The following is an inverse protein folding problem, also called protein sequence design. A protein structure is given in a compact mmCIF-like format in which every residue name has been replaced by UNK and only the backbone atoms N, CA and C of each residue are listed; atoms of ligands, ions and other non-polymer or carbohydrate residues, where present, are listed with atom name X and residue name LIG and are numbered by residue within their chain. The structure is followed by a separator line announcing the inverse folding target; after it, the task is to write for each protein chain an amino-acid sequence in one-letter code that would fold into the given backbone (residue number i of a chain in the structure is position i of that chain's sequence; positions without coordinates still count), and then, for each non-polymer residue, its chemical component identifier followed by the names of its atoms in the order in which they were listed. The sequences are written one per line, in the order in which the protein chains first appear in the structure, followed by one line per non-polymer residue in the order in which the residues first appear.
data_IF_752899991016
#
_entry.id   IF_752899991016
#
_cell.length_a   1.000
_cell.length_b   1.000
_cell.length_c   1.000
_cell.angle_alpha   90.00
_cell.angle_beta   90.00
_cell.angle_gamma   90.00
#
_symmetry.space_group_name_H-M   'P 1'
#
loop_
_entity.id
_entity.type
_entity.pdbx_description
1 polymer ?
#
# COMPACT_ATOMS: atom_id res chain seq x y z
N UNK A 1 -10.00 1.13 10.47
CA UNK A 1 -11.10 2.06 9.42
C UNK A 1 -11.48 1.64 8.06
N UNK A 2 -12.45 1.71 7.38
CA UNK A 2 -12.78 1.69 6.40
C UNK A 2 -12.05 2.07 5.05
N UNK A 3 -11.69 1.91 4.42
CA UNK A 3 -10.39 2.48 3.12
C UNK A 3 -11.35 2.35 1.87
N UNK A 4 -11.54 3.29 0.73
CA UNK A 4 -12.02 2.92 -0.54
C UNK A 4 -10.99 3.99 -1.08
N UNK A 5 -10.39 3.36 -1.94
CA UNK A 5 -9.67 3.74 -3.06
C UNK A 5 -9.77 3.03 -4.47
N UNK A 6 -9.26 4.31 -5.48
CA UNK A 6 -8.84 3.84 -6.66
C UNK A 6 -7.48 4.44 -6.67
N UNK A 7 -6.96 3.32 -7.25
CA UNK A 7 -5.20 3.04 -7.34
C UNK A 7 -4.83 2.36 -9.24
N UNK A 8 -3.84 3.21 -9.72
CA UNK A 8 -3.66 2.81 -11.40
C UNK A 8 -1.67 2.98 -10.72
N UNK A 9 -1.01 2.04 -11.41
CA UNK A 9 0.39 2.08 -11.74
C UNK A 9 0.39 2.91 -13.20
N UNK A 10 1.36 3.94 -12.87
CA UNK A 10 2.04 4.46 -14.17
C UNK A 10 3.30 4.42 -14.55
N UNK A 11 3.64 5.04 -15.63
CA UNK A 11 4.83 5.39 -16.05
C UNK A 11 5.85 6.38 -15.07
N UNK A 12 6.69 6.53 -15.27
CA UNK A 12 7.71 7.32 -14.54
C UNK A 12 7.33 8.60 -15.39
N UNK A 13 7.11 9.12 -16.82
CA UNK A 13 7.06 10.07 -17.31
C UNK A 13 5.57 10.63 -17.13
N UNK A 14 4.46 9.71 -16.92
CA UNK A 14 3.26 10.13 -15.94
C UNK A 14 3.14 10.40 -14.45
N UNK A 15 4.26 9.81 -13.80
CA UNK A 15 4.42 10.27 -12.09
C UNK A 15 4.74 11.83 -12.48
N UNK A 16 6.20 11.93 -13.45
CA UNK A 16 6.81 13.21 -13.28
C UNK A 16 5.93 14.31 -13.63
N UNK A 17 4.63 14.53 -14.75
CA UNK A 17 3.85 14.82 -15.46
C UNK A 17 2.61 15.49 -14.31
N UNK A 18 2.39 14.61 -13.38
CA UNK A 18 1.43 14.54 -12.19
C UNK A 18 1.82 15.37 -10.98
N UNK A 19 3.60 14.88 -10.52
CA UNK A 19 4.32 15.34 -9.91
C UNK A 19 4.66 17.18 -9.76
N UNK A 20 4.32 17.63 -10.89
CA UNK A 20 4.57 19.31 -11.36
C UNK A 20 2.89 20.04 -11.33
N UNK A 21 2.39 18.67 -11.44
CA UNK A 21 0.78 19.29 -12.04
C UNK A 21 0.25 19.64 -10.42
N UNK A 22 0.28 19.04 -9.51
CA UNK A 22 -0.49 19.40 -8.02
C UNK A 22 0.96 20.22 -7.87
N UNK A 23 0.21 21.23 -6.77
CA UNK A 23 0.76 21.77 -5.52
C UNK A 23 0.53 20.96 -4.30
N UNK A 24 1.19 19.65 -4.11
CA UNK A 24 1.52 19.04 -2.92
C UNK A 24 1.35 19.65 -1.05
N UNK A 25 0.40 18.88 -0.28
CA UNK A 25 0.78 19.05 1.14
C UNK A 25 1.91 18.79 1.53
N UNK A 26 2.23 17.76 1.13
CA UNK A 26 3.56 17.30 1.64
C UNK A 26 4.15 16.15 0.69
N UNK A 27 5.48 16.13 1.43
CA UNK A 27 6.14 14.50 0.50
C UNK A 27 6.99 14.26 1.53
N UNK A 28 7.00 12.81 1.48
CA UNK A 28 7.86 12.19 2.70
C UNK A 28 7.80 10.89 2.61
N UNK A 29 8.86 10.37 2.73
CA UNK A 29 9.73 8.73 3.01
C UNK A 29 8.31 7.97 4.28
N UNK A 30 7.83 6.63 3.67
CA UNK A 30 8.06 5.69 4.47
C UNK A 30 8.20 4.28 3.62
N UNK A 31 8.98 3.84 4.98
CA UNK A 31 9.15 2.22 4.95
C UNK A 31 8.00 1.31 5.37
N UNK A 32 7.91 0.52 4.64
CA UNK A 32 6.87 -0.89 4.86
C UNK A 32 7.49 -2.30 4.85
N UNK A 33 7.57 -2.75 5.81
CA UNK A 33 8.31 -3.25 6.19
C UNK A 33 7.28 -4.99 6.14
N UNK A 34 7.03 -5.80 5.36
CA UNK A 34 6.44 -6.89 5.37
C UNK A 34 6.78 -8.07 6.14
N UNK A 35 5.11 -8.72 6.46
CA UNK A 35 5.33 -10.12 7.40
C UNK A 35 4.61 -10.85 6.35
N UNK A 36 5.13 -12.08 6.49
CA UNK A 36 4.28 -13.45 5.71
C UNK A 36 4.72 -14.37 7.29
N UNK A 37 3.01 -15.19 6.95
CA UNK A 37 3.16 -16.57 7.98
C UNK A 37 3.56 -17.56 7.34
N UNK A 38 4.14 -18.61 7.65
CA UNK A 38 4.49 -19.81 7.12
C UNK A 38 3.16 -21.13 6.29
N UNK A 39 2.55 -20.76 7.05
CA UNK A 39 1.34 -21.35 6.40
C UNK A 39 0.14 -20.90 5.80
N UNK A 40 0.21 -19.56 4.90
CA UNK A 40 -0.36 -18.68 3.96
C UNK A 40 -2.25 -18.63 4.68
N UNK A 41 -2.02 -18.79 5.85
CA UNK A 41 -3.30 -17.97 6.55
C UNK A 41 -3.79 -16.54 6.44
N UNK A 42 -2.89 -15.62 6.00
CA UNK A 42 -2.65 -14.08 5.94
C UNK A 42 -3.62 -14.51 4.35
N UNK A 43 -2.23 -14.96 3.81
CA UNK A 43 -2.67 -15.04 1.85
C UNK A 43 -4.50 -15.33 1.85
N UNK A 44 -4.84 -16.52 2.22
CA UNK A 44 -5.84 -17.02 2.39
C UNK A 44 -7.62 -16.09 2.84
N UNK A 45 -7.16 -15.30 3.28
CA UNK A 45 -7.93 -14.14 3.98
C UNK A 45 -7.96 -12.62 3.71
N UNK A 46 -6.86 -12.41 2.24
CA UNK A 46 -6.57 -11.52 1.75
C UNK A 46 -6.29 -9.99 2.21
N UNK A 47 -5.02 -10.81 3.90
CA UNK A 47 -4.92 -9.87 4.39
C UNK A 47 -2.88 -9.83 4.94
N UNK A 48 -3.06 -8.09 4.77
CA UNK A 48 -1.10 -8.02 4.74
C UNK A 48 -1.06 -7.50 5.96
N UNK A 49 0.18 -7.94 6.55
CA UNK A 49 0.81 -7.26 8.06
C UNK A 49 2.14 -7.04 7.31
N UNK A 50 2.35 -5.52 7.65
CA UNK A 50 3.11 -4.77 7.58
C UNK A 50 3.49 -3.77 8.92
N UNK A 51 4.69 -3.76 9.25
CA UNK A 51 5.30 -2.39 9.95
C UNK A 51 5.68 -1.30 9.51
N UNK A 52 4.90 -0.41 9.49
CA UNK A 52 5.26 1.28 8.71
C UNK A 52 6.01 2.12 9.32
N UNK A 53 7.40 2.56 8.76
CA UNK A 53 7.80 3.54 9.77
C UNK A 53 8.02 4.76 9.10
N UNK A 54 7.29 5.75 9.38
CA UNK A 54 7.25 7.21 8.96
C UNK A 54 7.00 8.09 9.75
N UNK A 55 7.86 9.60 9.96
CA UNK A 55 8.29 10.45 10.64
C UNK A 55 8.94 9.71 12.35
N UNK A 56 9.65 8.82 11.77
CA UNK A 56 10.28 8.69 12.91
C UNK A 56 9.42 8.05 14.26
N UNK A 57 8.28 7.40 13.63
CA UNK A 57 7.22 6.31 14.30
C UNK A 57 7.29 4.89 13.59
N UNK A 58 7.04 3.89 14.30
CA UNK A 58 6.48 2.38 13.96
C UNK A 58 5.13 1.92 14.34
N UNK A 59 4.72 1.68 13.58
CA UNK A 59 3.39 1.01 13.33
C UNK A 59 3.22 -0.36 12.85
N UNK A 60 2.12 -1.35 13.32
CA UNK A 60 2.12 -2.47 12.67
C UNK A 60 0.51 -2.21 11.98
N UNK A 61 0.26 -2.39 10.45
CA UNK A 61 -0.70 -2.04 10.15
C UNK A 61 -1.45 -3.53 9.70
N UNK A 62 -2.53 -3.52 9.76
CA UNK A 62 -3.34 -5.16 9.03
C UNK A 62 -4.11 -4.22 8.26
N UNK A 63 -4.24 -4.90 6.55
CA UNK A 63 -4.90 -4.17 5.71
C UNK A 63 -5.54 -5.61 5.00
N UNK A 64 -6.94 -5.50 5.30
CA UNK A 64 -7.69 -6.79 4.96
C UNK A 64 -8.63 -6.16 3.78
N UNK A 65 -8.59 -6.85 2.01
CA UNK A 65 -9.31 -6.49 1.12
C UNK A 65 -10.65 -6.95 1.15
N UNK A 66 -11.55 -6.61 0.86
CA UNK A 66 -12.94 -6.74 1.62
C UNK A 66 -13.76 -7.48 0.02
N UNK A 67 -13.12 -6.62 -1.15
CA UNK A 67 -13.96 -7.26 -3.07
C UNK A 67 -12.08 -7.54 -3.44
N UNK A 68 -11.56 -8.20 -3.31
CA UNK A 68 -10.33 -8.60 -3.89
C UNK A 68 -10.75 -8.49 -5.50
N UNK A 69 -10.28 -8.30 -6.50
CA UNK A 69 -10.41 -8.55 -8.17
C UNK A 69 -11.12 -7.26 -8.36
N UNK A 70 -11.79 -6.15 -7.71
CA UNK A 70 -12.05 -4.99 -8.80
C UNK A 70 -11.53 -3.99 -8.73
N UNK A 71 -11.69 -2.64 -9.64
CA UNK A 71 -10.59 -2.04 -9.89
C UNK A 71 -10.78 -0.66 -8.42
N UNK A 72 -12.15 -0.79 -8.13
CA UNK A 72 -12.41 -0.30 -6.53
C UNK A 72 -12.05 -1.07 -5.97
N UNK A 73 -10.82 -0.56 -4.92
CA UNK A 73 -10.55 -1.13 -3.78
C UNK A 73 -11.69 -1.01 -2.29
N UNK A 74 -11.40 -1.64 -1.73
CA UNK A 74 -12.27 -1.43 -0.07
C UNK A 74 -11.64 -2.57 0.43
N UNK A 75 -10.80 -1.84 1.78
CA UNK A 75 -10.25 -2.67 2.58
C UNK A 75 -10.73 -1.99 4.08
N UNK A 76 -10.43 -3.11 5.09
CA UNK A 76 -10.18 -2.07 6.33
C UNK A 76 -9.10 -2.31 6.61
N UNK A 77 -8.93 -1.42 7.40
CA UNK A 77 -7.17 -1.34 8.46
C UNK A 77 -7.46 -0.98 9.52
N UNK A 78 -6.05 -1.36 10.53
CA UNK A 78 -6.11 -0.97 11.51
C UNK A 78 -4.81 -1.23 12.03
N UNK A 79 -4.32 0.09 13.54
CA UNK A 79 -2.86 -0.05 13.31
C UNK A 79 -2.70 0.19 15.01
N UNK A 80 -1.83 -0.51 14.77
CA UNK A 80 -1.18 -0.30 16.03
C UNK A 80 0.19 0.27 16.54
N UNK A 81 0.58 0.93 17.60
CA UNK A 81 1.94 1.62 17.80
C UNK A 81 3.05 0.69 18.08
N UNK A 82 4.11 0.33 17.78
CA UNK A 82 5.26 -0.20 18.16
C UNK A 82 6.34 0.23 18.36
N UNK A 83 7.14 -0.06 18.86
CA UNK A 83 8.52 0.56 18.79
C UNK A 83 9.67 0.50 18.16
N UNK A 84 9.50 -0.32 17.59
CA UNK A 84 10.75 -0.34 16.15
C UNK A 84 10.01 -1.66 15.08
N UNK A 85 10.91 -1.98 14.50
CA UNK A 85 10.57 -3.07 13.37
C UNK A 85 11.10 -4.41 13.52
N UNK A 86 10.56 -5.75 14.14
CA UNK A 86 10.90 -6.65 14.73
C UNK A 86 11.40 -7.46 13.55
N UNK A 87 12.65 -8.78 13.49
CA UNK A 87 12.56 -9.54 12.34
C UNK A 87 11.30 -10.77 12.95
N UNK A 88 10.45 -10.77 13.76
CA UNK A 88 9.76 -11.94 13.92
C UNK A 88 8.25 -10.87 15.02
N UNK A 89 7.21 -11.19 14.58
CA UNK A 89 6.18 -11.04 15.33
C UNK A 89 5.92 -12.47 15.49
N UNK A 90 5.52 -12.56 17.02
CA UNK A 90 5.39 -13.60 17.83
C UNK A 90 3.98 -13.97 18.14
N UNK A 91 3.38 -15.31 17.67
CA UNK A 91 2.24 -16.40 17.50
C UNK A 91 1.20 -14.78 18.35
N UNK A 92 1.35 -14.98 19.84
CA UNK A 92 0.48 -14.32 20.59
C UNK A 92 0.45 -12.96 20.19
N UNK A 93 1.13 -12.09 19.78
CA UNK A 93 1.23 -10.74 18.87
C UNK A 93 0.18 -10.48 17.68
N UNK A 94 1.05 -12.13 17.03
CA UNK A 94 0.23 -11.55 15.65
C UNK A 94 -1.12 -11.79 16.41
N UNK A 95 -1.84 -12.94 16.42
CA UNK A 95 -2.81 -13.08 16.86
C UNK A 95 -3.88 -12.10 17.44
N UNK A 96 -3.17 -11.36 18.29
CA UNK A 96 -3.60 -10.14 18.91
C UNK A 96 -4.06 -9.16 18.21
N UNK A 97 -2.80 -8.60 16.61
CA UNK A 97 -2.87 -7.44 15.46
C UNK A 97 -4.03 -8.05 14.93
N UNK A 98 -4.18 -9.78 14.21
CA UNK A 98 -4.63 -9.91 13.37
C UNK A 98 -5.97 -10.38 13.44
N UNK A 99 -6.29 -10.70 14.90
CA UNK A 99 -7.51 -12.02 15.10
C UNK A 99 -7.33 -13.07 14.62
N UNK A 100 -6.41 -13.18 13.76
CA UNK A 100 -5.93 -14.71 13.70
C UNK A 100 -5.31 -15.52 13.95
N UNK A 101 -5.10 -16.68 13.73
CA UNK A 101 -3.87 -18.15 14.46
C UNK A 101 -3.38 -18.40 13.37
N UNK A 102 -2.44 -16.89 13.19
CA UNK A 102 -1.44 -17.55 11.92
C UNK A 102 0.24 -17.97 12.37
N UNK A 103 0.18 -18.14 13.27
CA UNK A 103 1.23 -18.37 14.01
C UNK A 103 2.83 -17.04 14.07
N UNK A 104 3.78 -17.60 14.52
CA UNK A 104 4.59 -16.36 14.33
C UNK A 104 4.61 -15.84 12.92
N UNK A 105 4.79 -14.74 12.78
CA UNK A 105 5.25 -13.66 11.78
C UNK A 105 6.54 -13.37 11.37
N UNK A 106 6.94 -14.02 10.11
CA UNK A 106 8.41 -13.86 9.43
C UNK A 106 8.45 -12.54 8.78
N UNK A 107 9.45 -11.42 8.94
CA UNK A 107 9.84 -10.06 7.75
C UNK A 107 10.21 -10.86 6.91
N UNK A 108 9.37 -10.75 5.41
CA UNK A 108 9.88 -10.75 4.38
C UNK A 108 11.00 -9.92 3.42
N UNK A 109 10.90 -8.52 4.14
CA UNK A 109 12.00 -7.40 3.75
C UNK A 109 11.00 -6.27 3.75
N UNK A 110 11.53 -5.29 2.84
CA UNK A 110 11.21 -3.56 3.30
C UNK A 110 10.96 -3.23 1.77
N UNK A 111 10.02 -1.77 1.39
CA UNK A 111 9.62 -1.60 0.38
C UNK A 111 9.46 -0.15 1.08
N UNK A 112 10.61 1.05 0.02
CA UNK A 112 10.60 1.82 0.70
C UNK A 112 9.75 2.59 -0.34
N UNK A 113 8.55 3.94 -0.33
CA UNK A 113 7.96 5.19 -0.89
C UNK A 113 8.35 6.56 -0.74
N UNK A 114 8.56 7.04 -1.58
CA UNK A 114 8.66 8.31 -1.82
C UNK A 114 7.13 8.97 -1.85
N UNK A 115 6.20 9.29 -1.00
CA UNK A 115 4.70 9.93 -1.26
C UNK A 115 4.78 11.49 -1.15
N UNK A 116 3.72 12.03 -2.41
CA UNK A 116 3.11 12.90 -2.40
C UNK A 116 1.86 12.68 -1.72
N UNK A 117 1.40 13.69 -1.02
CA UNK A 117 0.49 13.35 -0.94
C UNK A 117 -0.48 14.95 -1.32
N UNK A 118 -1.64 15.24 -0.99
CA UNK A 118 -3.06 15.85 -1.21
C UNK A 118 -4.01 15.96 -1.00
N UNK A 119 -4.63 16.56 -0.19
CA UNK A 119 -5.87 16.88 0.22
C UNK A 119 -6.51 17.59 -0.58
N UNK A 120 -7.54 17.15 -2.14
CA UNK A 120 -7.78 17.88 -3.24
C UNK A 120 -8.89 18.35 -2.46
N UNK A 121 -10.35 17.61 -1.72
CA UNK A 121 -11.53 18.41 -1.24
C UNK A 121 -11.59 17.21 -0.04
N UNK A 122 -12.03 18.12 0.86
CA UNK A 122 -12.53 17.12 2.03
C UNK A 122 -13.25 15.85 1.97
N UNK A 123 -12.62 15.06 2.50
CA UNK A 123 -12.53 13.69 2.43
C UNK A 123 -12.32 12.85 1.19
N UNK A 124 -11.65 13.52 0.03
CA UNK A 124 -10.40 13.00 -1.07
C UNK A 124 -9.06 13.09 -0.89
N UNK A 125 -8.18 12.09 -0.92
CA UNK A 125 -6.59 12.37 -0.42
C UNK A 125 -5.99 11.82 -2.17
N UNK A 126 -5.22 12.55 -2.63
CA UNK A 126 -4.60 11.87 -3.62
C UNK A 126 -3.51 11.69 -3.09
N UNK A 127 -2.24 10.35 -3.25
CA UNK A 127 -1.55 10.13 -3.07
C UNK A 127 -0.70 9.73 -4.49
N UNK A 128 0.52 10.31 -4.81
CA UNK A 128 1.40 9.75 -5.83
C UNK A 128 2.69 9.31 -5.43
N UNK A 129 3.10 8.13 -5.34
CA UNK A 129 4.44 7.40 -4.69
C UNK A 129 5.26 6.63 -5.80
N UNK A 130 6.56 7.05 -5.57
CA UNK A 130 7.56 6.58 -6.11
C UNK A 130 8.00 5.30 -4.94
N UNK A 131 7.74 4.15 -5.72
CA UNK A 131 8.08 2.93 -4.40
C UNK A 131 9.37 1.91 -5.01
N UNK A 132 10.29 2.48 -4.53
CA UNK A 132 11.50 1.13 -4.45
C UNK A 132 11.61 -0.25 -3.32
N UNK A 133 11.89 -1.21 -4.00
CA UNK A 133 12.17 -2.62 -3.30
C UNK A 133 12.94 -3.68 -4.29
N UNK A 134 13.69 -4.28 -3.51
CA UNK A 134 14.70 -5.81 -3.94
C UNK A 134 15.36 -4.46 -5.72
N UNK A 135 15.01 -4.90 -6.25
CA UNK A 135 15.90 -4.11 -7.67
C UNK A 135 14.91 -3.82 -8.45
N UNK A 136 13.57 -3.58 -8.21
CA UNK A 136 12.57 -2.76 -8.65
C UNK A 136 12.64 -1.15 -8.63
N UNK A 137 11.62 -0.39 -9.04
CA UNK A 137 11.08 1.16 -9.18
C UNK A 137 9.67 0.83 -9.44
N UNK A 138 8.88 1.28 -8.81
CA UNK A 138 7.38 1.43 -9.34
C UNK A 138 7.04 3.19 -8.79
N UNK A 139 5.87 3.46 -9.94
CA UNK A 139 4.99 4.37 -9.36
C UNK A 139 3.58 4.27 -9.82
N UNK A 140 2.81 4.83 -8.64
CA UNK A 140 1.57 4.69 -8.37
C UNK A 140 0.74 6.17 -7.55
N UNK A 141 -0.42 6.22 -8.74
CA UNK A 141 -1.54 7.04 -8.03
C UNK A 141 -2.69 6.44 -7.31
N UNK A 142 -2.98 6.64 -6.05
CA UNK A 142 -3.84 6.36 -5.34
C UNK A 142 -5.39 7.77 -4.97
N UNK A 143 -6.36 7.00 -4.82
CA UNK A 143 -7.36 8.59 -4.86
C UNK A 143 -7.81 7.80 -3.65
N UNK A 144 -7.54 8.15 -2.38
CA UNK A 144 -8.59 7.61 -1.08
C UNK A 144 -9.67 8.82 -1.16
N UNK A 145 -11.08 8.17 -0.78
CA UNK A 145 -11.83 9.13 -0.96
C UNK A 145 -13.51 8.21 0.11
N UNK A 146 -14.22 9.43 0.88
CA UNK A 146 -15.43 9.33 1.51
C UNK A 146 -16.40 9.75 0.98
N UNK A 147 -17.34 9.20 0.44
CA UNK A 147 -18.64 9.34 -0.34
C UNK A 147 -18.71 9.14 -1.33
N UNK A 148 -19.26 10.09 -2.17
CA UNK A 148 -19.05 9.77 -4.12
C UNK A 148 -17.91 10.39 -4.62
N UNK A 149 -17.10 9.98 -5.11
CA UNK A 149 -16.23 10.01 -6.19
C UNK A 149 -16.15 11.13 -7.12
N UNK A 150 -15.80 12.11 -6.88
CA UNK A 150 -15.54 13.70 -7.79
C UNK A 150 -15.35 13.14 -9.30
N UNK A 151 -16.50 13.56 -10.31
CA UNK A 151 -16.59 13.00 -11.51
C UNK A 151 -15.09 14.04 -12.28
N UNK A 152 -14.90 15.06 -11.78
CA UNK A 152 -14.02 15.96 -12.18
C UNK A 152 -12.38 15.66 -12.43
N UNK A 153 -12.58 15.12 -11.45
CA UNK A 153 -11.14 14.42 -10.93
C UNK A 153 -10.76 13.06 -11.99
N UNK A 154 -11.64 12.19 -12.33
CA UNK A 154 -11.87 11.13 -12.77
C UNK A 154 -11.23 12.13 -14.39
N UNK A 155 -11.81 12.94 -14.84
CA UNK A 155 -11.87 13.55 -16.17
C UNK A 155 -10.41 14.17 -16.14
N UNK A 156 -9.67 14.60 -15.45
CA UNK A 156 -8.86 15.18 -14.74
C UNK A 156 -7.41 14.24 -14.71
N UNK A 157 -7.96 13.26 -14.24
CA UNK A 157 -6.68 11.70 -14.63
C UNK A 157 -6.64 11.43 -15.71
N UNK A 158 -7.30 11.55 -16.26
CA UNK A 158 -7.77 10.91 -17.79
C UNK A 158 -7.17 11.90 -18.84
N UNK A 159 -7.09 13.04 -18.43
CA UNK A 159 -6.29 13.91 -18.97
C UNK A 159 -4.73 14.19 -19.03
N UNK A 160 -4.12 13.62 -17.71
CA UNK A 160 -2.93 13.34 -17.34
C UNK A 160 -2.69 11.95 -17.49
N UNK A 161 -3.05 11.06 -18.41
CA UNK A 161 -2.70 9.98 -18.86
C UNK A 161 -2.82 8.66 -17.57
N UNK A 162 -3.42 8.81 -16.73
CA UNK A 162 -4.10 8.32 -15.64
C UNK A 162 -5.70 7.09 -16.24
N UNK A 163 -6.08 5.84 -15.89
CA UNK A 163 -6.77 4.94 -16.39
C UNK A 163 -7.16 4.16 -15.03
N UNK A 164 -8.40 4.18 -14.29
CA UNK A 164 -8.50 3.56 -13.04
C UNK A 164 -9.84 2.52 -13.44
N UNK A 165 -9.43 1.83 -15.04
CA UNK A 165 -10.45 0.80 -15.63
C UNK A 165 -10.38 -0.49 -14.89
N UNK A 166 -8.84 -1.15 -14.60
CA UNK A 166 -8.02 -1.93 -14.08
C UNK A 166 -7.93 -2.54 -12.89
N UNK A 167 -8.26 -3.68 -11.93
CA UNK A 167 -7.21 -4.01 -10.45
C UNK A 167 -6.04 -3.63 -10.92
N UNK A 168 -5.24 -2.99 -10.02
CA UNK A 168 -3.76 -2.54 -10.09
C UNK A 168 -3.54 -3.10 -8.72
N UNK A 169 -2.31 -4.29 -9.21
CA UNK A 169 -1.76 -5.00 -8.23
C UNK A 169 -1.19 -4.28 -7.32
N UNK A 170 -1.40 -4.53 -6.13
CA UNK A 170 -1.10 -3.72 -4.86
C UNK A 170 0.47 -4.07 -4.29
N UNK A 171 1.08 -3.33 -3.82
CA UNK A 171 2.41 -2.88 -3.55
C UNK A 171 3.18 -4.03 -2.83
N UNK A 172 2.11 -4.58 -1.76
CA UNK A 172 2.53 -6.57 -0.97
C UNK A 172 2.96 -7.25 -2.80
N UNK A 173 1.85 -7.44 -2.88
CA UNK A 173 2.06 -8.34 -4.22
C UNK A 173 2.81 -8.30 -5.33
N UNK A 174 3.22 -6.96 -5.77
CA UNK A 174 4.34 -6.91 -6.62
C UNK A 174 5.51 -7.35 -5.79
N UNK A 175 5.66 -6.88 -4.39
CA UNK A 175 7.11 -6.86 -3.46
C UNK A 175 7.13 -8.85 -3.72
N UNK A 176 6.34 -9.11 -3.08
CA UNK A 176 6.29 -10.68 -2.56
C UNK A 176 6.62 -11.36 -4.18
N UNK A 177 5.90 -11.06 -5.12
CA UNK A 177 6.28 -12.06 -6.77
C UNK A 177 7.64 -12.00 -6.56
N UNK A 178 8.25 -10.53 -6.73
CA UNK A 178 9.67 -10.28 -7.04
C UNK A 178 10.57 -11.08 -6.17
N UNK A 179 10.53 -11.02 -4.79
CA UNK A 179 11.06 -11.87 -4.20
C UNK A 179 10.96 -13.29 -4.07
N UNK A 180 10.02 -14.01 -4.66
CA UNK A 180 9.87 -15.09 -5.59
C UNK A 180 10.34 -15.57 -6.66
N UNK A 181 10.40 -14.83 -7.09
CA UNK A 181 11.04 -14.89 -8.55
C UNK A 181 12.57 -15.05 -8.38
N UNK A 182 13.30 -13.77 -7.73
CA UNK A 182 14.99 -14.19 -7.32
C UNK A 182 15.20 -15.29 -6.52
N UNK A 183 14.45 -15.55 -5.44
CA UNK A 183 14.39 -17.12 -4.81
C UNK A 183 14.71 -18.59 -5.82
N UNK A 184 13.99 -18.18 -6.94
CA UNK A 184 13.85 -19.48 -7.81
C UNK A 184 14.61 -19.29 -8.95
N UNK A 185 15.22 -18.47 -9.17
CA UNK A 185 15.80 -18.05 -9.71
C UNK A 185 18.03 -17.88 -9.47
N UNK A 186 17.83 -18.29 -8.34
CA UNK A 186 18.84 -18.69 -7.37
C UNK A 186 19.08 -20.40 -7.24
#
# INVERSE_FOLDING_TARGET
MLEVEYKSLITEDVYNKISEHYKWDWVKHQVNNYYFDENGELGKRHTVVRVREKDGKCAVQIKTHKNPGEALQICEETEFPIGGVPEEIFADDAKKYTGLDVGTLTRAGSLDTLRHSLMWTDGVEICLDKSEYLDRCDYEIEVEYTGDFPPQLMEEFNSLGVEFKEKSVGKYTRFIRRLTEIIKGQ
#
